data_IF_357102251291
#
_entry.id   IF_357102251291
#
_cell.length_a   1.000
_cell.length_b   1.000
_cell.length_c   1.000
_cell.angle_alpha   90.00
_cell.angle_beta   90.00
_cell.angle_gamma   90.00
#
_symmetry.space_group_name_H-M   'P 1'
#
loop_
_entity.id
_entity.type
_entity.pdbx_description
1 polymer ?
#
# COMPACT_ATOMS: atom_id res chain seq x y z
N UNK A 1 -74.20 -9.43 -11.80
CA UNK A 1 -73.45 -10.73 -10.90
C UNK A 1 -72.65 -10.07 -9.79
N UNK A 2 -72.86 -10.22 -8.54
CA UNK A 2 -72.12 -10.15 -7.27
C UNK A 2 -73.39 -11.36 -6.74
N UNK A 3 -72.88 -12.30 -5.92
CA UNK A 3 -73.60 -13.15 -5.47
C UNK A 3 -74.12 -13.20 -3.94
N UNK A 4 -75.43 -13.05 -3.79
CA UNK A 4 -75.71 -12.27 -2.22
C UNK A 4 -74.79 -12.99 -1.10
N UNK A 5 -74.29 -13.95 -1.28
CA UNK A 5 -73.45 -14.35 -0.16
C UNK A 5 -71.67 -14.02 0.03
N UNK A 6 -71.51 -12.87 -0.78
CA UNK A 6 -70.08 -12.41 -0.46
C UNK A 6 -70.09 -11.23 0.47
N UNK A 7 -69.39 -11.92 2.24
CA UNK A 7 -69.38 -10.60 2.62
C UNK A 7 -68.54 -9.70 2.76
N UNK A 8 -69.69 -8.63 3.18
CA UNK A 8 -69.25 -6.90 3.02
C UNK A 8 -67.86 -6.59 3.75
N UNK A 9 -66.68 -6.67 3.11
CA UNK A 9 -65.34 -6.41 3.46
C UNK A 9 -65.02 -4.72 4.64
N UNK A 10 -66.24 -4.57 4.76
CA UNK A 10 -65.91 -3.16 5.19
C UNK A 10 -66.28 -2.96 6.86
N UNK A 11 -66.95 -4.37 7.38
CA UNK A 11 -67.11 -4.58 8.05
C UNK A 11 -66.27 -5.13 9.40
N UNK A 12 -65.48 -6.07 8.20
CA UNK A 12 -64.08 -6.46 8.84
C UNK A 12 -63.20 -5.49 9.13
N UNK A 13 -63.02 -4.68 8.51
CA UNK A 13 -62.09 -3.45 8.78
C UNK A 13 -62.25 -2.62 9.92
N UNK A 14 -63.28 -2.71 10.11
CA UNK A 14 -63.81 -1.49 11.45
C UNK A 14 -64.05 -2.45 12.80
N UNK A 15 -63.44 -3.53 12.93
CA UNK A 15 -63.23 -4.66 13.54
C UNK A 15 -61.75 -4.96 14.19
N UNK A 16 -61.09 -4.17 13.25
CA UNK A 16 -59.87 -4.37 12.89
C UNK A 16 -59.01 -3.16 13.29
N UNK A 17 -59.58 -2.11 12.99
CA UNK A 17 -59.23 -0.57 13.31
C UNK A 17 -58.43 -0.76 14.60
N UNK A 18 -58.95 -1.05 15.39
CA UNK A 18 -58.82 -0.46 16.92
C UNK A 18 -57.48 -1.42 17.21
N UNK A 19 -56.73 -2.55 16.97
CA UNK A 19 -55.74 -3.15 17.05
C UNK A 19 -55.08 -2.60 15.98
N UNK A 20 -54.79 -2.23 15.04
CA UNK A 20 -54.31 -1.53 13.76
C UNK A 20 -53.59 -0.18 14.65
N UNK A 21 -54.59 0.71 15.41
CA UNK A 21 -54.17 2.10 15.98
C UNK A 21 -52.97 1.39 17.42
N UNK A 22 -53.09 0.50 18.09
CA UNK A 22 -52.43 0.28 19.09
C UNK A 22 -51.38 -0.27 18.31
N UNK A 23 -50.53 -1.20 17.15
CA UNK A 23 -49.85 -1.10 16.45
C UNK A 23 -49.02 -0.10 16.03
N UNK A 24 -49.83 1.05 15.80
CA UNK A 24 -48.55 2.09 15.16
C UNK A 24 -48.57 2.83 16.11
N UNK A 25 -49.14 2.98 17.56
CA UNK A 25 -48.37 3.47 18.76
C UNK A 25 -47.21 2.69 19.38
N UNK A 26 -47.17 1.61 19.10
CA UNK A 26 -46.50 0.43 19.49
C UNK A 26 -44.66 0.73 18.25
N UNK A 27 -45.26 0.46 17.04
CA UNK A 27 -44.24 1.25 15.77
C UNK A 27 -43.43 2.33 15.95
N UNK A 28 -44.31 3.61 16.65
CA UNK A 28 -43.82 4.67 16.77
C UNK A 28 -42.92 4.64 17.98
N UNK A 29 -43.41 4.33 19.31
CA UNK A 29 -42.65 3.75 20.33
C UNK A 29 -41.07 3.19 19.80
N UNK A 30 -41.31 1.92 19.20
CA UNK A 30 -39.92 1.10 18.84
C UNK A 30 -38.87 1.83 17.98
N UNK A 31 -39.39 3.00 16.63
CA UNK A 31 -38.93 3.57 15.86
C UNK A 31 -37.95 5.14 16.38
N UNK A 32 -38.66 6.08 17.77
CA UNK A 32 -38.11 6.71 18.00
C UNK A 32 -37.30 6.00 19.47
N UNK A 33 -37.26 4.74 19.68
CA UNK A 33 -35.93 4.50 21.05
C UNK A 33 -35.00 3.88 19.40
N UNK A 34 -35.20 3.38 18.04
CA UNK A 34 -34.17 2.83 17.27
C UNK A 34 -33.85 4.56 16.83
N UNK A 35 -34.27 5.25 16.68
CA UNK A 35 -33.83 6.32 16.45
C UNK A 35 -32.57 7.41 17.28
N UNK A 36 -33.26 7.10 18.55
CA UNK A 36 -32.10 7.54 19.22
C UNK A 36 -31.01 6.38 19.78
N UNK A 37 -31.26 5.67 19.39
CA UNK A 37 -29.90 4.32 20.01
C UNK A 37 -28.94 4.86 18.62
N UNK A 38 -29.54 4.80 17.45
CA UNK A 38 -28.78 5.07 16.49
C UNK A 38 -28.08 6.01 16.21
N UNK A 39 -28.88 7.62 16.32
CA UNK A 39 -28.54 9.26 16.62
C UNK A 39 -27.37 8.93 17.73
N UNK A 40 -27.76 8.14 18.78
CA UNK A 40 -26.46 8.44 20.07
C UNK A 40 -25.25 7.33 19.39
N UNK A 41 -24.97 6.49 18.82
CA UNK A 41 -24.69 5.51 18.49
C UNK A 41 -23.39 6.33 17.60
N UNK A 42 -23.79 7.21 16.46
CA UNK A 42 -23.19 7.94 15.23
C UNK A 42 -22.72 9.59 15.96
N UNK A 43 -23.33 9.80 17.13
CA UNK A 43 -22.73 11.16 17.74
C UNK A 43 -21.47 10.64 18.30
N UNK A 44 -21.62 9.35 18.90
CA UNK A 44 -21.00 9.11 20.20
C UNK A 44 -19.30 8.43 19.01
N UNK A 45 -19.82 8.20 18.28
CA UNK A 45 -18.71 7.79 17.39
C UNK A 45 -17.43 8.99 16.29
N UNK A 46 -19.15 9.93 16.07
CA UNK A 46 -18.48 11.48 15.35
C UNK A 46 -17.89 12.26 16.83
N UNK A 47 -17.95 11.97 18.25
CA UNK A 47 -17.60 12.61 19.34
C UNK A 47 -16.19 11.96 19.84
N UNK A 48 -16.06 11.02 19.82
CA UNK A 48 -14.60 9.99 19.78
C UNK A 48 -13.90 10.48 18.78
N UNK A 49 -14.01 10.88 17.17
CA UNK A 49 -13.63 10.85 16.46
C UNK A 49 -12.47 12.46 16.71
N UNK A 50 -13.93 13.30 17.04
CA UNK A 50 -13.83 14.90 17.12
C UNK A 50 -13.14 14.68 18.68
N UNK A 51 -12.92 14.06 19.41
CA UNK A 51 -12.16 14.11 21.01
C UNK A 51 -10.77 13.62 20.90
N UNK A 52 -10.57 12.80 20.03
CA UNK A 52 -9.20 12.14 19.24
C UNK A 52 -8.80 13.34 18.17
N UNK A 53 -9.28 13.92 17.69
CA UNK A 53 -8.49 15.08 16.81
C UNK A 53 -8.28 16.73 17.48
N UNK A 54 -9.19 16.22 19.03
CA UNK A 54 -9.44 17.40 19.54
C UNK A 54 -7.82 17.93 20.68
N UNK A 55 -6.89 17.41 20.90
CA UNK A 55 -5.37 17.69 21.60
C UNK A 55 -4.41 16.38 20.75
N UNK A 56 -3.34 17.14 19.98
CA UNK A 56 -2.10 16.57 19.75
C UNK A 56 -2.25 15.82 17.98
N UNK A 57 -4.01 16.16 17.48
CA UNK A 57 -4.25 15.79 16.27
C UNK A 57 -2.92 15.80 15.43
N UNK A 58 -2.68 16.80 15.11
CA UNK A 58 -1.46 17.85 13.96
C UNK A 58 -0.69 16.77 14.78
N UNK A 59 0.62 16.79 16.18
CA UNK A 59 1.51 15.90 16.46
C UNK A 59 1.64 14.76 16.37
N UNK A 60 0.34 14.04 15.97
CA UNK A 60 0.27 12.37 16.18
C UNK A 60 -0.17 11.70 14.08
N UNK A 61 -0.26 13.05 13.41
CA UNK A 61 -0.33 13.03 12.07
C UNK A 61 1.13 13.04 11.94
N UNK A 62 2.20 14.36 12.08
CA UNK A 62 3.32 14.56 11.69
C UNK A 62 4.14 13.19 12.18
N UNK A 63 4.09 12.69 13.38
CA UNK A 63 4.74 11.22 13.36
C UNK A 63 3.80 10.15 12.92
N UNK A 64 2.77 10.33 12.59
CA UNK A 64 2.55 9.12 11.22
C UNK A 64 2.99 9.59 9.90
N UNK A 65 3.18 10.59 9.18
CA UNK A 65 3.49 10.71 8.23
C UNK A 65 5.42 10.60 8.27
N UNK A 66 5.96 10.80 9.10
CA UNK A 66 7.28 10.48 9.65
C UNK A 66 7.59 8.57 9.56
N UNK A 67 6.63 8.27 10.09
CA UNK A 67 6.81 6.79 10.16
C UNK A 67 6.53 5.95 8.42
N UNK A 68 5.77 6.80 7.97
CA UNK A 68 5.38 5.92 6.23
C UNK A 68 6.68 6.74 5.61
N UNK A 69 6.98 7.32 5.63
CA UNK A 69 8.99 7.88 5.33
C UNK A 69 10.10 7.03 5.22
N UNK A 70 9.82 6.05 7.01
CA UNK A 70 10.96 5.17 6.83
C UNK A 70 9.85 3.98 6.12
N UNK A 71 9.06 3.68 6.11
CA UNK A 71 8.10 2.74 5.54
C UNK A 71 9.00 2.63 4.09
N UNK A 72 9.03 3.91 3.56
CA UNK A 72 9.27 4.45 1.80
C UNK A 72 10.43 3.92 1.73
N UNK A 73 11.43 4.38 2.62
CA UNK A 73 12.74 3.84 2.39
C UNK A 73 13.31 2.20 2.78
N UNK A 74 12.72 1.81 3.33
CA UNK A 74 12.63 0.34 3.44
C UNK A 74 12.06 -0.21 2.23
N UNK A 75 11.36 -0.37 1.89
CA UNK A 75 10.93 -0.57 0.84
C UNK A 75 11.33 -0.32 -0.63
N UNK A 76 12.67 0.93 -0.52
CA UNK A 76 12.94 1.19 -1.99
C UNK A 76 14.33 -0.14 -1.58
N UNK A 77 14.76 0.21 -0.49
CA UNK A 77 16.03 -0.41 -0.29
C UNK A 77 15.77 -2.47 -0.81
N UNK A 78 14.23 -2.58 -0.15
CA UNK A 78 13.86 -4.27 -0.70
C UNK A 78 13.65 -4.13 -2.50
N UNK A 79 13.55 -2.78 -2.92
CA UNK A 79 13.22 -3.41 -4.06
C UNK A 79 14.46 -3.13 -5.31
N UNK A 80 15.55 -2.57 -4.19
CA UNK A 80 17.11 -2.52 -4.43
C UNK A 80 18.01 -3.62 -4.54
N UNK A 81 17.51 -4.40 -3.48
CA UNK A 81 17.67 -5.69 -3.37
C UNK A 81 17.66 -6.45 -4.17
N UNK A 82 16.09 -6.57 -4.75
CA UNK A 82 15.74 -7.44 -5.59
C UNK A 82 16.11 -7.14 -7.17
N UNK A 83 16.71 -5.85 -7.53
CA UNK A 83 16.89 -5.67 -8.93
C UNK A 83 18.48 -5.82 -8.90
N UNK A 84 19.11 -5.75 -7.98
CA UNK A 84 21.02 -6.06 -7.75
C UNK A 84 21.48 -7.64 -7.06
N UNK A 85 20.07 -8.16 -6.44
CA UNK A 85 20.39 -9.31 -6.37
C UNK A 85 21.52 -10.37 -5.29
N UNK A 86 21.84 -9.09 -4.67
CA UNK A 86 23.36 -9.33 -3.84
C UNK A 86 22.76 -9.91 -2.29
N UNK A 87 23.55 -10.51 -1.77
CA UNK A 87 22.97 -11.32 0.08
C UNK A 87 23.37 -9.62 0.58
N UNK A 88 21.95 -10.29 1.77
CA UNK A 88 22.05 -9.15 2.59
C UNK A 88 23.03 -8.39 3.90
N UNK A 89 24.35 -9.37 3.58
CA UNK A 89 25.30 -9.23 4.20
C UNK A 89 26.60 -8.34 3.46
N UNK A 90 26.47 -8.44 2.46
CA UNK A 90 26.78 -7.53 1.63
C UNK A 90 26.44 -6.10 1.68
N UNK A 91 25.23 -5.70 1.66
CA UNK A 91 24.41 -4.33 1.87
C UNK A 91 25.13 -3.90 3.43
N UNK A 92 25.22 -4.56 4.12
CA UNK A 92 25.46 -4.31 6.17
C UNK A 92 27.45 -3.67 5.65
N UNK A 93 28.06 -4.49 5.22
CA UNK A 93 29.84 -4.03 5.27
C UNK A 93 29.87 -3.21 3.89
N UNK A 94 28.83 -2.57 3.39
CA UNK A 94 29.06 -1.89 2.27
C UNK A 94 30.09 -2.02 1.53
N UNK A 95 29.95 -3.29 1.31
CA UNK A 95 31.53 -4.16 0.23
C UNK A 95 31.19 -4.14 -1.26
N UNK A 96 30.02 -3.30 -1.26
CA UNK A 96 28.77 -3.53 -3.16
C UNK A 96 29.75 -2.30 -3.51
N UNK A 97 30.00 -1.11 -2.74
CA UNK A 97 30.54 -0.55 -3.24
C UNK A 97 32.77 0.11 -3.92
N UNK A 98 33.17 -0.90 -2.67
CA UNK A 98 34.63 -1.32 -2.76
C UNK A 98 35.07 -2.43 -3.04
N UNK A 99 35.73 -2.58 -4.42
CA UNK A 99 36.62 -3.87 -4.75
C UNK A 99 35.93 -5.06 -5.19
N UNK A 100 34.18 -5.22 -5.30
CA UNK A 100 34.57 -6.64 -5.62
C UNK A 100 33.89 -6.59 -7.52
N UNK A 101 34.77 -7.44 -7.82
CA UNK A 101 34.80 -7.66 -9.17
C UNK A 101 33.59 -7.99 -9.66
N UNK A 102 33.35 -7.91 -10.80
CA UNK A 102 32.15 -8.10 -11.70
C UNK A 102 32.27 -9.45 -11.81
N UNK A 103 33.42 -10.44 -11.70
CA UNK A 103 33.42 -11.75 -12.15
C UNK A 103 33.72 -12.27 -10.70
N UNK A 104 33.76 -12.22 -9.60
CA UNK A 104 33.14 -12.63 -8.70
C UNK A 104 32.02 -13.08 -8.35
N UNK A 105 30.87 -11.86 -8.62
CA UNK A 105 29.43 -12.02 -7.93
C UNK A 105 28.80 -12.63 -9.48
N UNK A 106 29.55 -12.33 -10.49
CA UNK A 106 28.84 -12.96 -11.76
C UNK A 106 27.33 -12.92 -12.18
N UNK A 107 27.14 -11.34 -11.44
CA UNK A 107 25.69 -11.26 -11.54
C UNK A 107 25.04 -10.07 -12.57
N UNK A 108 26.00 -9.59 -12.95
CA UNK A 108 26.31 -8.60 -14.29
C UNK A 108 27.47 -8.81 -15.33
N UNK A 109 27.41 -9.37 -16.51
CA UNK A 109 29.09 -9.27 -17.33
C UNK A 109 29.34 -8.31 -18.06
N UNK A 110 30.25 -7.38 -17.63
CA UNK A 110 30.41 -6.32 -18.23
C UNK A 110 31.01 -6.56 -19.85
N UNK A 111 31.03 -7.62 -20.25
CA UNK A 111 31.39 -8.04 -21.31
C UNK A 111 30.80 -9.25 -21.74
N UNK A 112 30.09 -9.66 -22.83
CA UNK A 112 29.54 -10.44 -23.86
C UNK A 112 29.99 -11.17 -24.95
N UNK A 113 30.53 -12.61 -25.62
CA UNK A 113 30.51 -12.83 -26.36
C UNK A 113 29.39 -12.81 -27.23
N UNK A 114 29.08 -12.24 -28.30
CA UNK A 114 28.53 -11.97 -29.32
C UNK A 114 28.48 -12.75 -30.62
N UNK A 115 27.90 -14.26 -31.18
CA UNK A 115 28.20 -14.52 -32.26
C UNK A 115 27.41 -14.60 -33.35
N UNK A 116 28.38 -13.82 -34.59
CA UNK A 116 27.31 -13.34 -35.84
C UNK A 116 27.71 -14.58 -37.24
N UNK A 117 26.62 -14.82 -37.28
CA UNK A 117 26.80 -15.59 -38.83
C UNK A 117 26.47 -14.99 -40.03
N UNK A 118 27.67 -14.99 -40.44
CA UNK A 118 27.85 -14.38 -42.05
C UNK A 118 28.07 -15.26 -43.40
N UNK A 119 27.22 -15.65 -44.12
CA UNK A 119 27.28 -16.19 -45.68
C UNK A 119 28.36 -15.66 -46.20
N UNK A 120 29.43 -16.19 -46.57
CA UNK A 120 30.12 -16.19 -47.56
C UNK A 120 30.26 -16.93 -48.37
N UNK A 121 29.44 -16.82 -49.66
CA UNK A 121 30.12 -17.52 -51.17
C UNK A 121 29.43 -18.93 -50.68
N UNK A 122 28.35 -19.18 -50.02
CA UNK A 122 27.89 -20.80 -49.37
C UNK A 122 28.46 -21.66 -48.60
N UNK A 123 29.24 -20.87 -48.00
CA UNK A 123 30.07 -21.38 -46.58
C UNK A 123 29.74 -20.51 -45.31
N UNK A 124 28.86 -20.95 -44.66
CA UNK A 124 28.53 -20.15 -43.43
C UNK A 124 29.13 -20.05 -42.37
N UNK A 125 30.11 -19.11 -42.06
CA UNK A 125 31.44 -19.24 -40.77
C UNK A 125 30.66 -18.03 -39.74
N UNK A 126 31.42 -18.69 -38.83
CA UNK A 126 30.69 -18.12 -37.32
C UNK A 126 32.05 -17.21 -36.80
N UNK A 127 31.93 -15.89 -36.36
CA UNK A 127 32.63 -15.07 -35.69
C UNK A 127 31.88 -14.10 -34.34
N UNK A 128 33.38 -14.53 -33.60
CA UNK A 128 32.54 -14.02 -32.33
C UNK A 128 33.57 -12.74 -31.84
N UNK A 129 32.70 -12.11 -31.44
CA UNK A 129 33.47 -10.74 -31.25
C UNK A 129 32.71 -10.33 -29.78
N UNK A 130 33.89 -9.54 -29.02
CA UNK A 130 33.41 -9.10 -27.92
C UNK A 130 32.67 -8.13 -27.82
N UNK A 131 31.22 -8.25 -27.19
CA UNK A 131 30.43 -6.55 -27.22
C UNK A 131 30.41 -6.29 -25.43
N UNK A 132 30.23 -4.98 -25.59
CA UNK A 132 30.39 -4.46 -24.13
C UNK A 132 29.39 -3.61 -24.16
N UNK A 133 28.50 -4.05 -22.77
CA UNK A 133 27.82 -3.96 -22.12
C UNK A 133 27.67 -2.36 -21.33
N UNK A 134 27.50 -1.29 -21.76
CA UNK A 134 27.76 -0.19 -20.90
C UNK A 134 26.63 0.34 -19.94
N UNK A 135 25.10 -0.18 -20.50
CA UNK A 135 24.37 0.18 -19.71
C UNK A 135 24.12 -0.31 -18.65
N UNK A 136 25.00 -1.74 -18.59
CA UNK A 136 24.58 -2.30 -17.26
C UNK A 136 25.71 -1.64 -15.68
N UNK A 137 26.72 -1.16 -16.48
CA UNK A 137 27.94 -0.85 -15.56
C UNK A 137 27.32 0.21 -15.51
N UNK A 138 25.99 1.26 -15.77
CA UNK A 138 25.81 2.60 -15.57
C UNK A 138 24.82 2.21 -14.32
N UNK A 139 24.24 1.04 -14.87
CA UNK A 139 22.91 1.07 -13.74
C UNK A 139 23.83 0.89 -12.27
N UNK A 140 24.89 -0.28 -12.12
CA UNK A 140 25.31 -0.64 -11.09
C UNK A 140 26.14 0.82 -10.19
N UNK A 141 26.73 1.53 -10.72
CA UNK A 141 26.60 3.15 -10.38
C UNK A 141 25.72 3.66 -9.84
N UNK A 142 24.79 3.83 -10.50
CA UNK A 142 23.56 4.87 -10.37
C UNK A 142 22.49 4.22 -8.98
N UNK A 143 22.44 2.85 -8.90
CA UNK A 143 21.65 2.68 -7.43
C UNK A 143 23.00 2.23 -6.35
N UNK A 144 24.33 2.57 -6.60
CA UNK A 144 24.98 2.48 -5.13
C UNK A 144 24.78 3.93 -4.59
N UNK A 145 25.02 5.03 -6.03
CA UNK A 145 24.65 6.73 -5.59
C UNK A 145 23.80 6.66 -4.77
N UNK A 146 22.24 6.10 -5.59
CA UNK A 146 21.15 5.63 -4.73
C UNK A 146 20.84 5.37 -2.98
N UNK A 147 21.62 4.03 -3.16
CA UNK A 147 21.97 4.03 -1.93
C UNK A 147 21.88 3.99 -1.12
N UNK A 148 23.47 4.82 -0.65
CA UNK A 148 24.29 6.10 0.01
C UNK A 148 22.89 7.31 0.24
N UNK A 149 22.50 7.43 -0.94
CA UNK A 149 21.57 8.68 -0.53
C UNK A 149 20.48 8.21 0.37
N UNK A 150 19.65 6.68 0.41
CA UNK A 150 18.83 6.80 1.18
C UNK A 150 18.80 6.27 2.68
N UNK A 151 20.25 5.95 2.70
CA UNK A 151 21.25 5.49 3.74
C UNK A 151 20.79 7.05 4.46
N UNK A 152 21.52 8.14 3.91
CA UNK A 152 21.28 9.67 4.56
C UNK A 152 20.27 10.11 4.71
N UNK A 153 19.05 9.50 3.62
CA UNK A 153 17.75 10.19 4.55
C UNK A 153 16.93 9.23 5.31
N UNK A 154 17.63 8.06 5.69
CA UNK A 154 17.35 7.07 6.72
C UNK A 154 18.09 7.69 7.86
N UNK A 155 18.92 7.94 8.17
CA UNK A 155 19.72 8.99 9.25
C UNK A 155 19.04 10.18 9.66
N UNK A 156 18.75 11.07 8.36
CA UNK A 156 18.32 12.43 8.53
C UNK A 156 16.90 12.76 9.12
N UNK A 157 16.30 11.51 8.92
CA UNK A 157 14.99 10.99 9.43
C UNK A 157 15.01 10.77 10.73
N UNK A 158 15.76 10.04 10.94
CA UNK A 158 15.70 9.36 12.33
C UNK A 158 15.74 10.64 13.68
N UNK A 159 17.09 11.51 13.05
CA UNK A 159 17.47 12.39 13.70
C UNK A 159 16.59 13.27 14.24
N UNK A 160 15.46 13.87 13.02
CA UNK A 160 14.38 14.70 13.19
C UNK A 160 13.31 13.99 14.45
N UNK A 161 13.48 12.77 13.79
CA UNK A 161 12.17 11.90 15.19
C UNK A 161 12.34 11.99 16.59
N UNK A 162 13.81 11.54 16.82
CA UNK A 162 14.43 11.96 18.02
C UNK A 162 14.59 13.43 18.71
N UNK A 163 14.73 14.15 17.91
CA UNK A 163 14.76 15.73 18.01
C UNK A 163 13.63 15.90 18.34
N UNK A 164 12.23 15.64 17.94
CA UNK A 164 11.04 15.81 18.44
C UNK A 164 10.48 14.97 19.43
N UNK A 165 11.56 14.09 19.40
CA UNK A 165 10.56 13.14 21.14
C UNK A 165 11.77 14.21 22.23
N UNK A 166 12.31 13.87 22.08
CA UNK A 166 13.23 15.18 23.30
C UNK A 166 13.05 16.79 22.97
#
# INVERSE_FOLDING_TARGET
MNDPNLPHITHREQQELPYYQKREAAIEKIASHVYRTTQRNSKNVGSVFHNLMRGGWLSNNYIIMKLMFIVNIALQIVILHIFLGFNWGDLFHLKLGFNTDWKSTGLFPRSTMCDFEVRNKGNLQRYSVQCVLSLNMFNEKIFLVLLYWLIFLFIVSKTIILSYHF
#
